data_IF_872494821704
#
_entry.id   IF_872494821704
#
_cell.length_a   1.000
_cell.length_b   1.000
_cell.length_c   1.000
_cell.angle_alpha   90.00
_cell.angle_beta   90.00
_cell.angle_gamma   90.00
#
_symmetry.space_group_name_H-M   'P 1'
#
loop_
_entity.id
_entity.type
_entity.pdbx_description
1 polymer ?
#
# COMPACT_ATOMS: atom_id res chain seq x y z
N UNK A 1 -5.11 -32.79 -0.39
CA UNK A 1 -4.42 -34.26 -0.70
C UNK A 1 -5.17 -35.20 -1.36
N UNK A 2 -4.82 -36.42 -1.98
CA UNK A 2 -5.79 -37.43 -2.19
C UNK A 2 -6.64 -38.12 -1.16
N UNK A 3 -5.63 -38.56 0.05
CA UNK A 3 -5.97 -39.05 1.22
C UNK A 3 -7.17 -38.34 2.17
N UNK A 4 -7.13 -36.79 2.04
CA UNK A 4 -8.20 -36.03 2.45
C UNK A 4 -9.43 -36.11 1.50
N UNK A 5 -9.14 -35.78 -0.15
CA UNK A 5 -10.33 -36.48 -0.48
C UNK A 5 -10.89 -37.46 -0.16
N UNK A 6 -10.27 -38.67 -0.46
CA UNK A 6 -11.03 -39.64 0.11
C UNK A 6 -11.80 -40.00 1.64
N UNK A 7 -11.09 -39.69 2.70
CA UNK A 7 -11.92 -38.93 3.79
C UNK A 7 -12.94 -38.79 3.74
N UNK A 8 -13.25 -37.23 3.28
CA UNK A 8 -14.30 -36.37 2.81
C UNK A 8 -15.26 -37.09 2.20
N UNK A 9 -14.83 -37.86 1.08
CA UNK A 9 -16.37 -39.18 0.36
C UNK A 9 -16.58 -39.56 1.06
N UNK A 10 -16.17 -40.88 2.05
CA UNK A 10 -16.52 -41.51 2.95
C UNK A 10 -17.40 -41.47 3.87
N UNK A 11 -17.17 -39.45 4.27
CA UNK A 11 -17.85 -38.93 5.00
C UNK A 11 -19.51 -37.87 4.10
N UNK A 12 -19.53 -38.80 3.00
CA UNK A 12 -20.73 -38.27 1.49
C UNK A 12 -20.49 -36.55 1.19
N UNK A 13 -19.07 -36.05 1.60
CA UNK A 13 -18.93 -34.81 1.20
C UNK A 13 -17.87 -34.92 -0.15
N UNK A 14 -18.74 -34.08 -1.43
CA UNK A 14 -17.53 -34.13 -2.62
C UNK A 14 -16.56 -33.07 -2.92
N UNK A 15 -16.02 -33.38 -2.88
CA UNK A 15 -14.48 -32.33 -3.21
C UNK A 15 -13.69 -32.49 -4.54
N UNK A 16 -13.60 -31.57 -5.25
CA UNK A 16 -12.91 -32.14 -6.34
C UNK A 16 -11.19 -31.30 -5.72
N UNK A 17 -10.69 -32.33 -6.54
CA UNK A 17 -9.30 -32.26 -6.76
C UNK A 17 -8.33 -31.54 -7.25
N UNK A 18 -7.66 -30.88 -7.41
CA UNK A 18 -6.67 -30.38 -8.40
C UNK A 18 -5.07 -30.50 -8.74
N UNK A 19 -5.64 -31.83 -9.94
CA UNK A 19 -4.52 -32.45 -10.36
C UNK A 19 -3.19 -31.64 -10.70
N UNK A 20 -2.28 -32.19 -9.68
CA UNK A 20 -0.72 -31.11 -9.61
C UNK A 20 -0.54 -30.59 -8.49
N UNK A 21 -1.99 -30.24 -8.02
CA UNK A 21 -2.22 -29.76 -6.34
C UNK A 21 -1.71 -27.91 -6.54
N UNK A 22 -1.64 -27.76 -5.48
CA UNK A 22 -0.89 -26.50 -5.41
C UNK A 22 0.45 -25.48 -6.07
N UNK A 23 1.05 -26.61 -5.82
CA UNK A 23 2.49 -26.17 -7.04
C UNK A 23 1.85 -26.13 -8.57
N UNK A 24 0.65 -26.72 -9.18
CA UNK A 24 0.27 -26.49 -10.39
C UNK A 24 -0.41 -25.20 -10.59
N UNK A 25 -1.36 -24.82 -9.52
CA UNK A 25 -2.16 -23.49 -8.91
C UNK A 25 -0.95 -22.39 -9.30
N UNK A 26 -0.27 -22.90 -8.41
CA UNK A 26 0.80 -21.56 -8.63
C UNK A 26 1.49 -20.44 -9.82
N UNK A 27 1.84 -22.43 -10.94
CA UNK A 27 2.76 -22.10 -11.99
C UNK A 27 1.70 -21.22 -13.29
N UNK A 28 0.33 -22.04 -12.40
CA UNK A 28 -0.75 -21.26 -13.52
C UNK A 28 -0.85 -19.72 -13.40
N UNK A 29 -1.07 -19.01 -11.55
CA UNK A 29 -0.70 -17.89 -11.53
C UNK A 29 0.40 -17.25 -12.12
N UNK A 30 1.48 -17.83 -12.07
CA UNK A 30 2.39 -16.69 -12.64
C UNK A 30 2.48 -16.92 -14.16
N UNK A 31 2.21 -17.96 -15.05
CA UNK A 31 1.86 -17.77 -16.13
C UNK A 31 1.01 -16.67 -16.68
N UNK A 32 -0.39 -16.28 -15.69
CA UNK A 32 -1.25 -15.25 -15.89
C UNK A 32 -0.42 -14.40 -15.76
N UNK A 33 0.09 -13.84 -14.60
CA UNK A 33 1.14 -12.82 -14.51
C UNK A 33 2.31 -12.23 -15.83
N UNK A 34 2.13 -13.34 -16.96
CA UNK A 34 2.85 -13.24 -17.94
C UNK A 34 2.47 -13.09 -19.13
N UNK A 35 0.74 -13.07 -18.86
CA UNK A 35 0.01 -13.13 -20.14
C UNK A 35 -0.54 -11.86 -20.43
N UNK A 36 -0.36 -10.83 -21.65
CA UNK A 36 -0.83 -9.80 -21.47
C UNK A 36 -1.69 -9.31 -22.47
N UNK A 37 -2.87 -10.45 -22.38
CA UNK A 37 -4.38 -10.57 -22.60
C UNK A 37 -4.73 -10.49 -21.04
N UNK A 38 -4.31 -10.48 -19.66
CA UNK A 38 -5.08 -10.17 -18.40
C UNK A 38 -5.06 -9.10 -18.41
N UNK A 39 -4.06 -8.13 -19.09
CA UNK A 39 -3.86 -6.33 -18.93
C UNK A 39 -5.04 -6.04 -19.64
N UNK A 40 -5.91 -6.34 -20.29
CA UNK A 40 -6.57 -5.56 -21.59
C UNK A 40 -7.65 -4.14 -20.80
N UNK A 41 -7.85 -4.73 -19.70
CA UNK A 41 -8.71 -3.51 -18.40
C UNK A 41 -8.02 -2.21 -18.94
N UNK A 42 -8.59 -1.15 -18.94
CA UNK A 42 -7.88 0.26 -18.48
C UNK A 42 -8.03 0.06 -16.85
N UNK A 43 -6.53 0.91 -16.44
CA UNK A 43 -6.31 1.06 -15.53
C UNK A 43 -6.10 2.57 -15.30
N UNK A 44 -6.45 2.80 -13.62
CA UNK A 44 -6.64 4.24 -13.45
C UNK A 44 -5.35 4.45 -12.28
N UNK A 45 -4.59 5.00 -12.25
CA UNK A 45 -3.46 4.89 -10.63
C UNK A 45 -4.39 5.98 -9.88
N UNK A 46 -3.93 6.00 -8.79
CA UNK A 46 -4.77 6.75 -7.75
C UNK A 46 -3.07 7.19 -7.34
N UNK A 47 -2.43 8.46 -7.49
CA UNK A 47 -1.03 8.82 -6.52
C UNK A 47 -1.19 9.72 -5.74
N UNK A 48 -0.34 10.36 -5.07
CA UNK A 48 -0.56 11.12 -3.64
C UNK A 48 0.53 10.80 -3.12
N UNK A 49 1.54 12.32 -2.74
CA UNK A 49 1.94 12.20 -1.42
C UNK A 49 1.79 11.45 -0.24
N UNK A 50 2.81 11.40 0.21
CA UNK A 50 2.36 10.65 1.97
C UNK A 50 1.84 11.32 2.44
N UNK A 51 0.35 10.54 3.27
CA UNK A 51 -0.75 11.06 4.33
C UNK A 51 -1.88 11.70 3.23
N UNK A 52 -1.74 11.69 2.09
CA UNK A 52 -3.15 12.53 1.51
C UNK A 52 -4.23 11.89 1.14
N UNK A 53 -4.36 10.38 2.01
CA UNK A 53 -5.64 9.76 1.81
C UNK A 53 -6.12 9.41 0.71
N UNK A 54 -4.83 8.80 0.04
CA UNK A 54 -5.43 7.91 -0.91
C UNK A 54 -6.32 6.35 -0.51
N UNK A 55 -6.11 6.39 0.27
CA UNK A 55 -6.13 4.55 0.82
C UNK A 55 -7.80 5.04 0.80
N UNK A 56 -8.25 5.98 1.66
CA UNK A 56 -9.41 6.85 1.79
C UNK A 56 -10.28 6.84 0.67
N UNK A 57 -9.22 7.75 -0.13
CA UNK A 57 -10.57 7.90 -1.82
C UNK A 57 -10.70 6.47 -2.41
N UNK A 58 -9.78 5.74 -2.48
CA UNK A 58 -9.43 4.55 -3.03
C UNK A 58 -10.90 3.61 -2.96
N UNK A 59 -11.23 3.36 -1.22
CA UNK A 59 -11.91 2.32 -0.93
C UNK A 59 -13.22 3.27 -1.01
N UNK A 60 -13.56 4.50 -1.28
CA UNK A 60 -14.97 4.84 -2.04
C UNK A 60 -15.26 4.12 -3.18
N UNK A 61 -14.51 3.61 -3.78
CA UNK A 61 -14.65 3.08 -5.18
C UNK A 61 -15.12 1.38 -5.30
N UNK A 62 -15.83 0.39 -5.37
CA UNK A 62 -15.71 -1.22 -5.22
C UNK A 62 -15.05 -1.54 -6.30
N UNK A 63 -14.88 -0.96 -7.09
CA UNK A 63 -14.05 -1.73 -7.64
C UNK A 63 -12.55 -1.24 -8.24
N UNK A 64 -12.16 -0.60 -6.93
CA UNK A 64 -10.52 -0.56 -6.73
C UNK A 64 -10.05 -1.94 -6.22
N UNK A 65 -8.40 -2.05 -6.03
CA UNK A 65 -7.69 -2.71 -5.77
C UNK A 65 -6.92 -2.12 -4.61
N UNK A 66 -7.41 -2.18 -3.23
CA UNK A 66 -5.95 -1.51 -2.15
C UNK A 66 -4.72 -2.82 -2.01
N UNK A 67 -3.55 -1.88 -3.08
CA UNK A 67 -2.27 -3.11 -2.93
C UNK A 67 -1.57 -3.35 -1.74
N UNK A 68 -1.65 -1.95 -0.78
CA UNK A 68 -0.71 -2.00 0.65
C UNK A 68 -1.96 -3.04 1.48
N UNK A 69 -3.33 -2.67 1.54
CA UNK A 69 -4.33 -3.84 2.20
C UNK A 69 -3.71 -5.08 1.69
N UNK A 70 -3.78 -5.58 0.49
CA UNK A 70 -3.23 -6.83 -0.17
C UNK A 70 -1.96 -7.28 0.92
N UNK A 71 -0.88 -6.30 0.90
CA UNK A 71 0.22 -6.62 1.04
C UNK A 71 0.66 -6.59 2.52
N UNK A 72 -0.56 -6.08 3.20
CA UNK A 72 -0.77 -6.02 4.98
C UNK A 72 0.26 -5.35 5.37
N UNK A 73 1.02 -4.26 4.36
CA UNK A 73 1.45 -3.17 4.81
C UNK A 73 1.61 -1.73 4.34
N UNK A 74 2.04 -0.27 4.68
CA UNK A 74 1.99 0.54 4.53
C UNK A 74 2.42 1.31 3.69
N UNK A 75 2.95 0.29 2.73
CA UNK A 75 4.26 0.99 1.99
C UNK A 75 5.14 1.87 1.91
N UNK A 76 5.25 2.37 3.35
CA UNK A 76 6.30 3.17 3.42
C UNK A 76 7.70 2.44 4.72
N UNK A 77 8.79 3.05 5.06
CA UNK A 77 9.26 2.33 6.04
C UNK A 77 8.45 2.66 7.71
N UNK A 78 7.91 2.88 7.83
CA UNK A 78 6.96 3.03 8.96
C UNK A 78 5.55 2.23 8.72
N UNK A 79 5.29 1.80 7.71
CA UNK A 79 3.99 1.09 6.96
C UNK A 79 3.89 -0.51 8.09
N UNK A 80 4.61 -0.68 8.55
CA UNK A 80 4.57 -2.26 9.01
C UNK A 80 3.31 -2.49 10.10
N UNK A 81 2.41 -2.86 9.81
CA UNK A 81 1.22 -3.64 10.72
C UNK A 81 1.57 -4.21 11.45
N UNK A 82 0.30 -4.23 12.76
CA UNK A 82 0.48 -5.01 14.43
C UNK A 82 0.63 -6.62 13.64
N UNK A 83 0.11 -6.63 12.33
CA UNK A 83 -0.08 -8.44 11.67
C UNK A 83 1.12 -8.89 11.24
N UNK A 84 1.05 -10.14 10.63
CA UNK A 84 2.21 -10.47 10.12
C UNK A 84 2.19 -9.97 8.71
N UNK A 85 2.92 -9.81 7.95
CA UNK A 85 2.93 -9.86 6.65
C UNK A 85 3.18 -10.91 6.01
N UNK A 86 2.05 -11.46 4.90
CA UNK A 86 1.76 -13.15 4.68
C UNK A 86 3.28 -12.88 3.79
N UNK A 87 3.44 -14.44 3.10
CA UNK A 87 4.23 -14.38 1.72
C UNK A 87 3.64 -14.15 0.32
N UNK A 88 4.87 -13.63 -0.11
CA UNK A 88 4.88 -12.82 -1.51
C UNK A 88 4.22 -13.70 -2.31
N UNK A 89 3.99 -14.98 -2.56
CA UNK A 89 3.21 -16.03 -3.04
C UNK A 89 1.67 -15.73 -2.56
N UNK A 90 1.44 -16.11 -1.50
CA UNK A 90 0.25 -15.36 -1.09
C UNK A 90 -0.59 -13.96 -1.22
N UNK A 91 0.15 -13.08 -1.19
CA UNK A 91 -0.12 -11.46 -2.25
C UNK A 91 -0.31 -11.57 -3.21
N UNK A 92 0.29 -12.68 -4.14
CA UNK A 92 0.39 -12.19 -5.66
C UNK A 92 -1.28 -13.48 -5.92
N UNK A 93 -1.42 -14.10 -5.24
CA UNK A 93 -2.48 -14.92 -5.08
C UNK A 93 -4.01 -14.13 -5.44
N UNK A 94 -3.81 -13.62 -4.42
CA UNK A 94 -5.26 -12.92 -3.88
C UNK A 94 -4.99 -11.99 -4.65
N UNK A 95 -4.10 -10.68 -5.20
CA UNK A 95 -3.88 -10.15 -6.54
C UNK A 95 -4.53 -10.11 -7.66
N UNK A 96 -3.97 -11.07 -8.00
CA UNK A 96 -5.21 -12.21 -9.38
C UNK A 96 -6.27 -12.48 -9.02
N UNK A 97 -6.97 -13.28 -7.99
CA UNK A 97 -8.03 -13.21 -7.93
C UNK A 97 -8.46 -12.20 -7.51
N UNK A 98 -8.43 -11.19 -6.93
CA UNK A 98 -9.25 -9.44 -7.23
C UNK A 98 -9.47 -9.17 -8.35
N UNK A 99 -8.43 -8.99 -9.39
CA UNK A 99 -7.91 -8.68 -10.15
C UNK A 99 -9.12 -9.69 -11.34
N UNK A 100 -9.26 -10.69 -11.45
CA UNK A 100 -9.75 -11.75 -12.65
C UNK A 100 -11.37 -11.49 -12.06
N UNK A 101 -11.56 -11.44 -10.92
CA UNK A 101 -13.19 -11.67 -10.37
C UNK A 101 -13.42 -9.81 -10.08
N UNK A 102 -12.46 -8.90 -10.60
CA UNK A 102 -13.62 -7.31 -10.70
C UNK A 102 -14.13 -7.59 -12.00
N UNK A 103 -14.97 -7.09 -12.29
CA UNK A 103 -15.99 -7.07 -13.83
C UNK A 103 -16.07 -5.55 -14.27
N UNK A 104 -15.33 -4.56 -13.89
CA UNK A 104 -15.26 -3.29 -14.03
C UNK A 104 -14.14 -3.36 -15.48
N UNK A 105 -14.71 -2.65 -16.55
CA UNK A 105 -13.19 -2.24 -17.32
C UNK A 105 -12.54 -1.70 -17.23
N UNK A 106 -12.58 -0.37 -15.98
CA UNK A 106 -11.76 0.48 -15.30
C UNK A 106 -11.24 0.15 -14.39
N UNK A 107 -10.12 -0.60 -13.39
CA UNK A 107 -9.49 -0.65 -12.56
C UNK A 107 -8.94 0.30 -11.93
N UNK A 108 -9.62 0.99 -10.61
CA UNK A 108 -8.47 1.84 -9.51
C UNK A 108 -7.60 1.31 -9.09
N UNK A 109 -6.56 1.74 -9.10
CA UNK A 109 -5.09 0.89 -7.99
C UNK A 109 -4.62 2.56 -7.42
N UNK A 110 -4.31 1.87 -6.45
CA UNK A 110 -3.11 2.92 -5.89
C UNK A 110 -1.61 2.76 -6.94
N UNK A 111 -1.03 4.02 -6.44
CA UNK A 111 0.18 4.32 -7.13
C UNK A 111 1.53 3.92 -5.99
N UNK A 112 1.66 2.69 -5.80
CA UNK A 112 2.96 1.89 -4.99
C UNK A 112 4.28 1.60 -5.90
N UNK A 113 5.35 1.06 -4.65
CA UNK A 113 6.18 0.93 -5.26
C UNK A 113 6.34 -0.60 -5.61
N UNK A 114 7.37 -1.07 -6.65
CA UNK A 114 7.21 -2.30 -7.27
C UNK A 114 7.43 -3.55 -5.41
N UNK A 115 8.15 -2.91 -4.30
CA UNK A 115 8.16 -3.79 -3.50
C UNK A 115 7.72 -2.90 -2.26
N UNK A 116 6.67 -3.75 -1.57
CA UNK A 116 5.91 -3.00 -0.80
C UNK A 116 6.06 -4.14 0.73
N UNK A 117 6.79 -3.56 1.57
CA UNK A 117 7.62 -4.51 2.94
C UNK A 117 8.31 -6.14 1.87
N UNK A 118 7.65 -6.77 2.66
CA UNK A 118 8.13 -8.13 2.15
C UNK A 118 7.46 -8.22 0.52
N UNK A 119 6.10 -8.01 0.31
CA UNK A 119 5.65 -8.18 -1.11
C UNK A 119 6.27 -7.43 -2.18
N UNK A 120 6.26 -8.38 -3.88
CA UNK A 120 6.53 -7.66 -4.77
C UNK A 120 5.55 -7.98 -5.82
N UNK A 121 5.40 -7.00 -6.20
CA UNK A 121 4.73 -6.70 -7.63
C UNK A 121 5.49 -7.39 -8.59
N UNK A 122 4.54 -8.17 -9.53
CA UNK A 122 4.79 -9.01 -10.63
C UNK A 122 5.39 -7.82 -12.00
N UNK A 123 6.25 -8.47 -12.75
CA UNK A 123 6.88 -6.82 -13.31
C UNK A 123 6.23 -6.55 -14.46
N UNK A 124 5.36 -7.58 -14.80
CA UNK A 124 4.01 -6.75 -16.10
C UNK A 124 3.07 -6.05 -15.74
N UNK A 125 2.64 -6.45 -14.11
CA UNK A 125 1.48 -5.78 -13.58
C UNK A 125 2.51 -4.28 -13.16
N UNK A 126 3.70 -4.18 -12.42
CA UNK A 126 4.20 -2.92 -12.28
C UNK A 126 4.40 -2.21 -13.57
N UNK A 127 4.59 -2.54 -14.76
CA UNK A 127 5.27 -1.79 -16.01
C UNK A 127 3.68 -1.42 -16.37
N UNK A 128 2.91 -1.67 -16.66
CA UNK A 128 1.43 -1.53 -16.99
C UNK A 128 1.03 -0.87 -16.02
N UNK A 129 1.40 -0.52 -14.39
CA UNK A 129 0.67 0.52 -13.40
C UNK A 129 1.53 1.99 -13.79
N UNK A 130 2.98 1.62 -14.59
CA UNK A 130 3.95 2.72 -14.27
C UNK A 130 3.00 3.41 -15.93
N UNK A 131 2.51 3.07 -16.61
CA UNK A 131 2.63 3.54 -18.29
C UNK A 131 0.83 3.54 -17.66
N UNK A 132 -0.29 3.52 -17.07
CA UNK A 132 -0.75 3.88 -17.25
C UNK A 132 -1.62 5.17 -16.14
N UNK A 133 -2.80 6.23 -16.97
CA UNK A 133 -3.60 7.13 -16.37
C UNK A 133 -3.15 7.54 -15.00
N UNK A 134 -2.55 8.33 -14.62
CA UNK A 134 -2.65 9.00 -12.90
C UNK A 134 -3.33 9.97 -12.81
N UNK A 135 -3.95 9.83 -11.66
CA UNK A 135 -4.81 10.91 -11.35
C UNK A 135 -3.83 11.10 -9.58
N UNK A 136 -4.09 12.43 -9.45
CA UNK A 136 -2.71 12.78 -8.35
C UNK A 136 -3.63 13.71 -7.42
N UNK A 137 -3.69 12.86 -6.09
CA UNK A 137 -4.26 13.67 -4.90
C UNK A 137 -3.18 14.80 -4.42
N UNK A 138 -3.34 15.91 -4.27
CA UNK A 138 -3.31 17.26 -4.09
C UNK A 138 -3.35 17.66 -2.90
N UNK A 139 -2.92 17.03 -1.52
CA UNK A 139 -3.47 17.86 -0.11
C UNK A 139 -2.16 18.27 0.43
N UNK A 140 -2.41 19.39 1.21
CA UNK A 140 -1.96 20.41 1.60
C UNK A 140 -1.19 19.80 3.20
N UNK A 141 0.22 20.21 2.74
CA UNK A 141 1.23 19.53 4.32
C UNK A 141 0.62 19.55 5.81
N UNK A 142 -0.23 20.57 6.32
CA UNK A 142 -0.66 20.49 7.15
C UNK A 142 -1.74 19.47 7.73
N UNK A 143 -2.83 19.47 6.52
CA UNK A 143 -4.10 18.22 6.70
C UNK A 143 -2.95 16.86 6.31
N UNK A 144 -1.90 16.59 6.02
CA UNK A 144 -1.45 15.25 4.99
C UNK A 144 -0.46 15.23 7.07
N UNK A 145 -0.29 15.89 7.55
CA UNK A 145 0.35 16.07 9.03
C UNK A 145 -0.60 15.33 9.81
N UNK A 146 -1.85 15.85 10.08
CA UNK A 146 -3.08 15.61 10.93
C UNK A 146 -3.38 13.94 10.51
N UNK A 147 -3.55 13.53 9.16
CA UNK A 147 -4.07 12.45 8.82
C UNK A 147 -3.26 11.27 8.82
N UNK A 148 -1.69 11.36 8.85
CA UNK A 148 -0.50 10.68 9.50
C UNK A 148 -0.34 10.59 11.18
N UNK A 149 -0.81 11.78 11.55
CA UNK A 149 -0.68 12.09 13.36
C UNK A 149 -2.13 10.98 13.77
N UNK A 150 -3.15 11.37 13.15
CA UNK A 150 -4.53 10.50 13.32
C UNK A 150 -4.20 8.93 13.48
N UNK A 151 -3.44 8.34 12.09
CA UNK A 151 -3.50 6.61 11.64
C UNK A 151 -2.52 6.23 12.33
N UNK A 152 -1.33 6.97 12.39
CA UNK A 152 0.11 6.31 12.96
C UNK A 152 -0.14 6.01 14.69
N UNK A 153 -0.25 7.55 14.98
CA UNK A 153 -0.42 7.76 16.54
C UNK A 153 -1.51 7.65 17.36
N UNK A 154 -2.59 8.57 17.16
CA UNK A 154 -3.47 8.54 17.75
C UNK A 154 -4.38 7.11 17.86
N UNK A 155 -4.64 6.24 16.44
CA UNK A 155 -4.95 4.98 16.18
C UNK A 155 -4.66 3.97 17.01
N UNK A 156 -3.35 4.04 16.67
CA UNK A 156 -2.20 2.80 16.91
C UNK A 156 -2.52 2.74 18.82
N UNK A 157 -2.03 3.76 19.43
CA UNK A 157 -2.23 4.04 20.50
C UNK A 157 -3.92 3.45 21.07
N UNK A 158 -4.60 3.93 20.41
CA UNK A 158 -5.89 3.25 21.04
C UNK A 158 -6.36 1.79 21.02
N UNK A 159 -5.50 1.29 20.02
CA UNK A 159 -5.80 -0.21 19.73
C UNK A 159 -4.45 -1.14 20.35
N UNK A 160 -3.73 -0.69 20.48
CA UNK A 160 -1.99 -0.82 21.46
C UNK A 160 -2.32 -1.18 22.77
N UNK A 161 -2.54 -2.06 23.94
CA UNK A 161 -2.27 -1.70 25.23
C UNK A 161 -1.02 -1.88 25.57
N UNK A 162 -0.10 -1.70 24.65
CA UNK A 162 1.43 -1.00 24.74
C UNK A 162 1.91 -0.19 24.28
N UNK A 163 2.28 1.35 24.38
CA UNK A 163 2.44 2.41 23.61
C UNK A 163 4.25 1.92 23.75
N UNK A 164 4.55 0.93 24.50
CA UNK A 164 6.37 0.74 24.32
C UNK A 164 6.57 -0.12 23.23
N UNK A 165 5.48 -0.59 22.86
CA UNK A 165 5.58 -1.63 21.49
C UNK A 165 5.31 -0.91 20.37
N UNK A 166 4.96 0.43 20.24
CA UNK A 166 4.75 1.24 18.82
C UNK A 166 5.90 2.43 19.05
N UNK A 167 5.79 2.75 20.29
CA UNK A 167 7.16 3.54 20.36
C UNK A 167 8.72 2.78 19.67
N UNK A 168 8.83 1.33 20.21
CA UNK A 168 10.24 0.46 19.58
C UNK A 168 9.41 0.39 17.96
N UNK A 169 8.76 0.11 17.52
CA UNK A 169 8.64 0.26 16.43
C UNK A 169 8.92 1.24 15.46
N UNK A 170 8.54 1.91 15.61
CA UNK A 170 8.59 3.47 15.37
C UNK A 170 10.61 3.72 15.40
N UNK A 171 11.28 3.52 16.50
CA UNK A 171 12.38 3.92 16.74
C UNK A 171 13.30 2.98 15.55
N UNK A 172 12.65 1.57 15.91
CA UNK A 172 13.19 0.27 14.47
C UNK A 172 12.95 0.55 13.02
N UNK A 173 11.91 1.83 12.77
CA UNK A 173 11.30 2.28 11.60
C UNK A 173 12.35 3.51 11.13
N UNK A 174 12.87 4.30 11.90
CA UNK A 174 14.06 5.13 11.88
C UNK A 174 15.16 4.92 11.52
N UNK A 175 15.43 4.07 12.06
CA UNK A 175 16.72 3.26 11.96
C UNK A 175 17.28 2.32 11.05
N UNK A 176 15.93 1.76 10.13
CA UNK A 176 16.37 1.30 8.68
C UNK A 176 16.50 2.91 8.12
N UNK A 177 15.97 4.30 8.14
CA UNK A 177 16.19 4.81 7.40
C UNK A 177 17.77 5.92 7.40
N UNK A 178 18.38 6.09 8.80
CA UNK A 178 19.14 6.69 8.94
C UNK A 178 20.17 7.08 7.96
N UNK A 179 20.68 6.05 7.38
CA UNK A 179 21.78 6.06 6.25
C UNK A 179 21.21 7.25 5.26
N UNK A 180 19.63 7.46 5.19
CA UNK A 180 18.89 7.84 4.10
C UNK A 180 19.57 9.47 4.37
N UNK A 181 18.34 9.63 6.13
CA UNK A 181 18.35 11.09 6.51
C UNK A 181 19.55 11.45 6.36
N UNK A 182 20.69 10.81 6.80
CA UNK A 182 21.65 11.00 7.29
C UNK A 182 21.70 11.88 8.97
N UNK A 183 23.11 11.90 10.01
CA UNK A 183 23.67 12.03 11.00
C UNK A 183 22.58 13.07 11.64
N UNK A 184 22.79 14.48 11.28
CA UNK A 184 21.70 15.77 11.47
C UNK A 184 20.52 15.52 11.93
N UNK A 185 19.57 14.93 10.53
CA UNK A 185 18.17 15.11 10.53
C UNK A 185 17.56 13.70 11.18
N UNK A 186 18.56 12.68 10.96
CA UNK A 186 18.67 11.75 12.25
C UNK A 186 18.11 12.18 13.56
N UNK A 187 18.84 12.59 13.71
CA UNK A 187 19.33 12.70 15.58
C UNK A 187 18.25 14.12 16.26
N UNK A 188 17.78 14.56 14.68
CA UNK A 188 16.77 15.66 15.45
C UNK A 188 15.52 15.01 15.48
N UNK A 189 14.99 13.99 14.29
CA UNK A 189 13.65 13.23 14.49
C UNK A 189 13.80 12.23 15.43
N UNK A 190 14.90 11.55 15.85
CA UNK A 190 15.11 10.50 16.99
C UNK A 190 14.69 11.67 17.86
N UNK A 191 15.33 12.87 18.64
CA UNK A 191 14.90 13.12 19.74
C UNK A 191 13.46 13.91 19.86
N UNK A 192 12.84 14.37 19.01
CA UNK A 192 11.34 14.89 18.48
C UNK A 192 10.49 13.60 18.75
N UNK A 193 10.85 12.41 18.09
CA UNK A 193 9.99 11.16 18.95
C UNK A 193 10.13 10.85 20.15
N UNK A 194 11.49 10.75 20.69
CA UNK A 194 11.34 10.26 22.16
C UNK A 194 10.99 11.48 23.03
N UNK A 195 10.75 12.84 22.64
CA UNK A 195 9.99 13.68 23.60
C UNK A 195 8.39 13.70 23.43
N UNK A 196 7.83 13.49 21.80
CA UNK A 196 6.84 13.11 21.56
C UNK A 196 6.38 11.72 22.65
N UNK A 197 6.58 11.04 22.56
CA UNK A 197 6.19 9.21 23.65
C UNK A 197 6.51 9.91 24.87
N UNK A 198 7.46 10.58 25.19
CA UNK A 198 7.42 10.31 26.38
C UNK A 198 6.91 11.49 27.39
N UNK A 199 6.26 12.65 26.83
CA UNK A 199 5.66 13.82 27.27
C UNK A 199 3.95 13.74 26.86
N UNK A 200 3.65 13.03 25.74
CA UNK A 200 2.73 12.73 25.11
C UNK A 200 2.40 14.07 24.04
N UNK A 201 3.27 14.57 23.93
CA UNK A 201 3.52 15.97 22.79
C UNK A 201 3.01 15.80 21.71
N UNK A 202 1.89 15.87 21.39
CA UNK A 202 1.28 16.12 20.09
C UNK A 202 2.14 17.03 18.82
N UNK A 203 2.28 18.36 19.44
CA UNK A 203 3.24 19.17 18.93
C UNK A 203 4.68 18.28 18.54
N UNK A 204 5.24 17.64 19.77
CA UNK A 204 6.48 16.92 18.80
C UNK A 204 6.40 15.34 17.82
N UNK A 205 5.19 15.04 18.12
CA UNK A 205 4.77 14.21 17.03
C UNK A 205 4.63 14.55 15.68
N UNK A 206 4.09 16.00 15.53
CA UNK A 206 3.72 16.40 14.38
C UNK A 206 4.80 17.09 13.84
N UNK A 207 5.80 17.55 14.53
CA UNK A 207 6.90 18.14 14.38
C UNK A 207 7.88 16.97 13.29
N UNK A 208 7.67 15.75 13.80
CA UNK A 208 8.89 14.54 13.15
C UNK A 208 8.21 14.27 12.09
N UNK A 209 6.77 14.07 12.11
CA UNK A 209 6.02 13.78 11.13
C UNK A 209 6.56 14.83 9.88
N UNK A 210 6.48 15.99 9.94
CA UNK A 210 6.54 17.15 9.04
C UNK A 210 8.06 17.19 8.73
N UNK A 211 9.27 16.80 9.49
CA UNK A 211 10.53 16.51 8.80
C UNK A 211 10.60 15.79 8.32
N UNK A 212 10.05 13.94 8.58
CA UNK A 212 10.19 12.83 7.78
C UNK A 212 9.48 13.43 6.14
N UNK A 213 8.45 13.85 6.00
CA UNK A 213 7.51 14.25 4.93
C UNK A 213 8.44 15.08 4.04
N UNK A 214 8.92 16.40 4.33
CA UNK A 214 9.57 17.67 4.00
C UNK A 214 10.98 16.86 3.36
N UNK A 215 12.04 16.19 4.31
CA UNK A 215 13.24 15.98 4.12
C UNK A 215 12.84 14.55 3.22
N UNK A 216 12.22 14.09 3.37
CA UNK A 216 12.88 12.83 3.22
C UNK A 216 12.16 12.22 2.28
N UNK A 217 10.15 12.45 2.45
CA UNK A 217 9.30 11.63 1.32
C UNK A 217 9.20 12.20 0.20
N UNK A 218 8.99 13.33 0.52
CA UNK A 218 8.08 14.24 -0.91
C UNK A 218 9.20 14.44 -1.51
N UNK A 219 10.75 14.65 -1.71
CA UNK A 219 11.63 14.40 -2.52
C UNK A 219 11.76 13.13 -3.36
N UNK A 220 11.32 12.04 -2.28
CA UNK A 220 11.44 10.93 -3.19
C UNK A 220 10.06 10.54 -4.54
N UNK A 221 9.28 11.19 -3.53
CA UNK A 221 7.80 10.61 -4.45
C UNK A 221 8.14 12.03 -5.30
N UNK A 222 8.45 13.27 -5.13
CA UNK A 222 8.30 14.34 -6.67
C UNK A 222 9.19 13.83 -7.35
N UNK A 223 10.60 13.13 -7.07
CA UNK A 223 11.10 12.82 -8.32
C UNK A 223 10.89 11.28 -9.13
N UNK A 224 9.87 10.53 -8.39
CA UNK A 224 9.13 9.55 -9.49
C UNK A 224 8.24 10.47 -10.08
N UNK A 225 7.27 11.17 -9.42
CA UNK A 225 6.15 12.18 -10.53
C UNK A 225 6.96 12.69 -11.35
N UNK A 226 8.02 13.27 -11.31
CA UNK A 226 7.99 13.85 -12.81
C UNK A 226 8.92 13.08 -13.78
N UNK A 227 8.92 11.66 -13.63
CA UNK A 227 9.10 10.81 -14.27
C UNK A 227 8.02 10.52 -15.35
N UNK A 228 7.01 10.48 -14.40
CA UNK A 228 5.80 10.07 -15.20
C UNK A 228 5.10 11.20 -15.34
N UNK A 229 5.21 12.37 -15.43
CA UNK A 229 4.44 13.86 -15.88
C UNK A 229 3.71 13.46 -17.18
N UNK A 230 4.01 12.98 -18.34
CA UNK A 230 3.16 12.57 -19.48
C UNK A 230 2.14 11.43 -18.98
N UNK A 231 1.91 10.55 -17.90
CA UNK A 231 1.10 9.67 -17.79
C UNK A 231 -0.26 10.23 -16.58
N UNK A 232 -0.17 11.65 -16.12
CA UNK A 232 -0.67 12.31 -15.52
C UNK A 232 -2.07 13.13 -15.92
N UNK A 233 -3.15 12.15 -15.74
CA UNK A 233 -4.70 12.75 -16.67
C UNK A 233 -4.92 13.39 -15.33
N UNK A 234 -5.25 13.23 -14.70
CA UNK A 234 -5.99 14.80 -13.57
C UNK A 234 -4.84 15.22 -11.93
N UNK A 235 -4.93 16.10 -11.82
CA UNK A 235 -4.47 16.84 -10.62
C UNK A 235 -5.48 17.43 -9.79
N UNK A 236 -5.64 17.12 -8.56
CA UNK A 236 -6.60 18.06 -7.73
C UNK A 236 -6.68 17.30 -6.19
N UNK A 237 -7.13 18.23 -5.25
CA UNK A 237 -7.96 17.81 -3.98
C UNK A 237 -8.63 16.48 -4.16
N UNK A 238 -9.47 16.04 -3.05
CA UNK A 238 -9.66 15.00 -2.45
C UNK A 238 -11.85 15.03 -3.33
N UNK A 239 -11.92 16.25 -3.42
CA UNK A 239 -13.33 16.69 -3.97
C UNK A 239 -13.28 16.28 -5.71
N UNK A 240 -12.09 16.69 -6.24
CA UNK A 240 -11.83 16.90 -7.42
C UNK A 240 -11.67 16.07 -8.42
N UNK A 241 -10.47 15.03 -7.26
CA UNK A 241 -9.84 13.75 -8.01
C UNK A 241 -11.32 12.65 -7.33
N UNK A 242 -12.04 13.04 -6.51
CA UNK A 242 -12.95 12.24 -6.33
C UNK A 242 -14.07 11.87 -7.96
N UNK A 243 -14.46 13.21 -8.41
CA UNK A 243 -15.47 13.85 -9.33
C UNK A 243 -14.87 13.26 -10.30
N UNK A 244 -13.52 13.35 -10.92
CA UNK A 244 -12.50 12.78 -12.27
C UNK A 244 -12.57 11.81 -12.06
N UNK A 245 -12.39 10.38 -11.23
CA UNK A 245 -12.63 9.26 -11.19
C UNK A 245 -13.63 8.71 -11.37
N UNK A 246 -15.10 9.47 -10.31
CA UNK A 246 -16.56 8.85 -10.79
C UNK A 246 -16.71 9.04 -12.23
N UNK A 247 -16.49 9.43 -12.96
CA UNK A 247 -16.74 10.39 -14.01
C UNK A 247 -15.98 9.32 -15.43
N UNK A 248 -15.07 8.30 -14.86
CA UNK A 248 -13.98 8.17 -15.71
C UNK A 248 -13.90 6.21 -15.52
N UNK A 249 -14.66 6.20 -14.29
CA UNK A 249 -14.73 4.57 -14.20
C UNK A 249 -16.02 4.07 -13.99
N UNK A 250 -16.15 3.16 -15.51
CA UNK A 250 -17.31 2.81 -16.01
C UNK A 250 -17.61 0.70 -16.00
#
# INVERSE_FOLDING_TARGET
SKIAQEWLSENNIIVERINGGYKKVRNKILEKFQNDEIYSKNWMILGGLTGSGKTILLNRFPHSIDIEGLANHRGSAFGRTNTLQGSCANFENILLFQYLNNNASTILLEDESRTIGKATLPNNWYSKMQTSGLVVLDIQMEERIENIFEEYIEKELKNLDNEILLKNKYFTALEKIKKRLGDELYKKIYTLMENGFKNNSVKDHKEWIYQLLHNYYDPMYNHKLKKRKEYIVHRGDFSSCQDYISSNIH
#
